data_IF_751348472551
#
_entry.id   IF_751348472551
#
_cell.length_a   1.000
_cell.length_b   1.000
_cell.length_c   1.000
_cell.angle_alpha   90.00
_cell.angle_beta   90.00
_cell.angle_gamma   90.00
#
_symmetry.space_group_name_H-M   'P 1'
#
loop_
_entity.id
_entity.type
_entity.pdbx_description
1 polymer ?
#
# COMPACT_ATOMS: atom_id res chain seq x y z
N UNK A 1 -9.30 9.83 3.60
CA UNK A 1 -10.12 9.24 2.56
C UNK A 1 -10.66 8.00 3.01
N UNK A 2 -12.30 8.41 2.79
CA UNK A 2 -12.82 6.67 3.44
C UNK A 2 -13.43 6.15 2.05
N UNK A 3 -12.93 5.03 1.89
CA UNK A 3 -13.56 4.11 0.30
C UNK A 3 -14.72 3.18 0.99
N UNK A 4 -15.75 3.24 0.10
CA UNK A 4 -16.54 1.88 0.11
C UNK A 4 -16.76 1.50 -1.08
N UNK A 5 -16.53 0.03 -1.00
CA UNK A 5 -16.70 -0.96 -1.88
C UNK A 5 -17.94 -1.96 -1.81
N UNK A 6 -18.57 -2.06 -3.44
CA UNK A 6 -19.74 -3.19 -3.46
C UNK A 6 -19.32 -4.61 -3.86
N UNK A 7 -19.55 -5.32 -3.68
CA UNK A 7 -19.21 -6.43 -3.76
C UNK A 7 -19.85 -7.79 -4.55
N UNK A 8 -19.93 -8.83 -5.09
CA UNK A 8 -20.48 -9.80 -5.98
C UNK A 8 -22.28 -10.10 -5.60
N UNK A 9 -22.69 -10.77 -5.78
CA UNK A 9 -23.64 -11.62 -4.94
C UNK A 9 -23.39 -13.05 -3.78
N UNK A 10 -23.61 -13.32 -2.66
CA UNK A 10 -23.58 -14.40 -2.16
C UNK A 10 -22.22 -14.42 -1.41
N UNK A 11 -21.54 -13.03 -1.13
CA UNK A 11 -20.44 -13.00 -0.41
C UNK A 11 -21.16 -11.84 0.63
N UNK A 12 -21.02 -12.26 2.32
CA UNK A 12 -21.85 -11.24 2.88
C UNK A 12 -20.63 -9.79 3.16
N UNK A 13 -21.94 -8.84 2.88
CA UNK A 13 -21.98 -7.73 2.17
C UNK A 13 -22.28 -6.89 3.78
N UNK A 14 -21.06 -6.66 3.88
CA UNK A 14 -20.86 -5.51 5.05
C UNK A 14 -20.74 -4.30 3.88
N UNK A 15 -22.02 -3.68 4.01
CA UNK A 15 -21.65 -2.07 3.82
C UNK A 15 -21.11 -1.27 4.98
N UNK A 16 -20.51 -1.01 4.89
CA UNK A 16 -19.27 0.18 5.85
C UNK A 16 -17.79 0.41 5.07
N UNK A 17 -16.95 0.77 6.10
CA UNK A 17 -15.55 1.28 5.91
C UNK A 17 -14.42 0.13 4.99
N UNK A 18 -14.34 0.46 4.13
CA UNK A 18 -13.07 -0.52 3.27
C UNK A 18 -11.91 -0.70 3.47
N UNK A 19 -11.46 0.99 3.74
CA UNK A 19 -9.73 1.32 4.27
C UNK A 19 -9.66 2.66 5.19
N UNK A 20 -9.12 2.40 6.24
CA UNK A 20 -8.78 3.83 6.50
C UNK A 20 -7.13 3.94 6.03
N UNK A 21 -7.07 5.59 6.11
CA UNK A 21 -5.82 5.76 5.66
C UNK A 21 -5.41 6.61 7.12
N UNK A 22 -3.56 6.34 7.29
CA UNK A 22 -3.29 7.06 8.25
C UNK A 22 -2.27 8.01 7.52
N UNK A 23 -1.94 9.50 7.24
CA UNK A 23 -0.73 9.77 7.18
C UNK A 23 0.34 9.96 7.73
N UNK A 24 1.92 9.94 7.45
CA UNK A 24 2.67 10.16 8.87
C UNK A 24 4.00 10.58 7.87
N UNK A 25 4.95 11.02 8.60
CA UNK A 25 6.24 10.92 7.95
C UNK A 25 7.10 9.95 8.50
N UNK A 26 8.53 9.85 7.27
CA UNK A 26 9.46 9.13 7.74
C UNK A 26 8.73 7.27 7.62
N UNK A 27 7.73 7.02 6.52
CA UNK A 27 6.98 5.77 5.93
C UNK A 27 7.94 4.72 6.13
N UNK A 28 9.24 4.45 5.58
CA UNK A 28 10.03 3.92 5.50
C UNK A 28 10.71 3.48 7.06
N UNK A 29 10.68 4.43 7.79
CA UNK A 29 11.80 4.08 9.28
C UNK A 29 10.61 3.91 9.87
N UNK A 30 9.07 4.18 10.12
CA UNK A 30 7.87 3.25 10.50
C UNK A 30 7.56 1.91 9.97
N UNK A 31 7.93 1.88 8.92
CA UNK A 31 7.66 0.53 8.35
C UNK A 31 8.57 -0.81 9.04
N UNK A 32 9.83 -0.36 8.90
CA UNK A 32 10.72 -0.92 9.89
C UNK A 32 10.46 -1.20 10.74
N UNK A 33 9.96 -0.13 11.72
CA UNK A 33 9.30 -0.17 13.54
C UNK A 33 8.87 -1.51 13.31
N UNK A 34 7.97 -1.49 12.59
CA UNK A 34 6.57 -2.65 12.45
C UNK A 34 6.71 -3.54 11.77
N UNK A 35 7.69 -3.69 11.22
CA UNK A 35 8.40 -5.02 11.19
C UNK A 35 9.34 -5.61 12.16
N UNK A 36 10.02 -5.20 12.98
CA UNK A 36 10.87 -5.07 14.08
C UNK A 36 9.68 -5.47 15.10
N UNK A 37 8.38 -5.14 15.20
CA UNK A 37 7.75 -5.39 16.08
C UNK A 37 6.96 -7.00 15.69
N UNK A 38 6.92 -7.29 14.71
CA UNK A 38 6.61 -8.15 14.26
C UNK A 38 4.88 -8.07 13.49
N UNK A 39 4.65 -6.34 13.39
CA UNK A 39 3.13 -6.26 13.09
C UNK A 39 2.91 -6.62 11.64
N UNK A 40 1.92 -7.65 11.02
CA UNK A 40 1.97 -8.18 10.01
C UNK A 40 1.62 -6.89 8.98
N UNK A 41 2.57 -6.99 7.76
CA UNK A 41 1.78 -6.26 6.91
C UNK A 41 1.86 -6.99 5.17
N UNK A 42 0.39 -6.12 4.40
CA UNK A 42 0.45 -7.29 3.31
C UNK A 42 1.61 -7.33 2.49
N UNK A 43 1.62 -8.26 1.93
CA UNK A 43 2.75 -9.06 0.97
C UNK A 43 2.39 -8.28 -0.74
N UNK A 44 3.79 -7.98 -0.83
CA UNK A 44 3.72 -7.43 -2.59
C UNK A 44 4.69 -8.07 -3.21
N UNK A 45 3.82 -8.42 -4.50
CA UNK A 45 5.05 -9.18 -5.34
C UNK A 45 6.08 -8.91 -5.83
N UNK A 46 7.15 -10.06 -6.16
CA UNK A 46 8.18 -9.01 -6.29
C UNK A 46 8.37 -8.47 -7.65
N UNK A 47 7.38 -8.69 -8.72
CA UNK A 47 7.42 -8.52 -10.25
C UNK A 47 6.81 -7.00 -10.19
N UNK A 48 6.31 -6.48 -9.02
CA UNK A 48 6.13 -5.20 -8.54
C UNK A 48 6.98 -4.12 -8.77
N UNK A 49 7.90 -4.92 -8.28
CA UNK A 49 8.86 -3.96 -7.81
C UNK A 49 10.11 -3.98 -9.19
N UNK A 50 9.79 -4.78 -9.84
CA UNK A 50 10.56 -5.09 -11.43
C UNK A 50 10.28 -4.30 -12.44
N UNK A 51 8.64 -4.27 -12.22
CA UNK A 51 8.17 -2.96 -13.14
C UNK A 51 8.12 -1.54 -12.63
N UNK A 52 8.03 -1.96 -11.47
CA UNK A 52 8.62 -0.35 -10.81
C UNK A 52 9.88 0.16 -11.46
N UNK A 53 11.03 -0.30 -11.09
CA UNK A 53 11.68 -0.19 -11.56
C UNK A 53 12.11 0.28 -13.03
N UNK A 54 11.42 -0.42 -14.27
CA UNK A 54 11.02 0.03 -15.43
C UNK A 54 10.12 1.32 -15.88
N UNK A 55 9.56 1.15 -14.38
CA UNK A 55 8.30 2.71 -15.07
C UNK A 55 8.83 3.91 -14.38
N UNK A 56 9.63 4.23 -13.00
CA UNK A 56 10.21 4.85 -12.37
C UNK A 56 11.54 5.27 -12.23
N UNK A 57 12.18 4.12 -12.24
CA UNK A 57 13.66 4.36 -11.96
C UNK A 57 14.15 5.10 -10.78
N UNK A 58 13.56 4.22 -9.87
CA UNK A 58 13.72 4.50 -8.17
C UNK A 58 15.03 4.08 -7.71
N UNK A 59 16.06 5.17 -6.95
CA UNK A 59 17.62 4.68 -7.18
C UNK A 59 17.68 3.82 -6.01
N UNK A 60 18.21 2.83 -5.93
CA UNK A 60 18.89 1.02 -6.18
C UNK A 60 18.52 0.75 -4.58
N UNK A 61 19.07 1.89 -3.63
CA UNK A 61 18.88 2.02 -2.56
C UNK A 61 17.87 1.75 -2.17
N UNK A 62 16.58 2.85 -2.74
CA UNK A 62 15.24 2.74 -2.24
C UNK A 62 14.73 1.95 -2.92
N UNK A 63 14.56 0.93 -4.09
CA UNK A 63 13.75 0.21 -4.74
C UNK A 63 14.17 -1.18 -3.48
N UNK A 64 15.67 -1.15 -2.87
CA UNK A 64 15.49 -2.65 -2.20
C UNK A 64 15.11 -1.92 -0.91
N UNK A 65 15.13 -0.70 -0.33
CA UNK A 65 14.08 -0.66 0.89
C UNK A 65 12.71 -0.72 0.65
N UNK A 66 11.56 -0.43 -0.85
CA UNK A 66 10.64 -0.73 -0.91
C UNK A 66 10.05 -1.97 -1.09
N UNK A 67 10.95 -2.97 -1.85
CA UNK A 67 10.49 -4.63 -1.69
C UNK A 67 10.86 -4.91 -0.36
N UNK A 68 12.04 -4.70 0.32
CA UNK A 68 12.14 -5.95 1.71
C UNK A 68 10.57 -5.38 2.37
N UNK A 69 10.27 -3.51 2.39
CA UNK A 69 9.20 -3.51 2.88
C UNK A 69 8.14 -3.56 2.84
N UNK A 70 7.19 -3.79 1.74
CA UNK A 70 5.88 -4.04 1.12
C UNK A 70 5.49 -2.78 0.74
N UNK A 71 6.62 -1.67 0.77
CA UNK A 71 5.95 -0.66 0.28
C UNK A 71 5.53 -0.71 -0.94
N UNK A 72 3.99 0.52 -1.34
CA UNK A 72 4.00 0.57 -2.45
C UNK A 72 4.51 1.83 -3.14
N UNK A 73 4.94 2.48 -4.08
CA UNK A 73 5.44 3.80 -4.39
C UNK A 73 5.01 4.22 -5.24
N UNK A 74 4.91 5.94 -5.69
CA UNK A 74 4.17 6.59 -6.96
C UNK A 74 4.74 7.57 -6.94
N UNK A 75 4.80 8.37 -8.11
CA UNK A 75 5.60 9.51 -8.61
C UNK A 75 4.72 9.92 -9.48
N UNK A 76 4.30 11.65 -9.23
CA UNK A 76 3.89 12.50 -10.48
C UNK A 76 5.04 13.31 -11.58
N UNK A 77 4.30 13.80 -11.84
CA UNK A 77 4.97 14.55 -13.02
C UNK A 77 5.60 15.79 -12.80
N UNK A 78 5.36 16.20 -11.44
CA UNK A 78 5.65 17.14 -10.97
C UNK A 78 7.13 17.33 -9.57
N UNK A 79 7.11 15.63 -9.64
CA UNK A 79 8.01 14.90 -8.90
C UNK A 79 7.67 14.98 -7.43
N UNK A 80 6.44 15.36 -7.10
CA UNK A 80 5.98 14.48 -5.93
C UNK A 80 5.93 12.75 -5.68
N UNK A 81 6.12 12.73 -4.59
CA UNK A 81 6.24 10.94 -4.32
C UNK A 81 4.84 10.50 -3.38
N UNK A 82 5.03 9.46 -3.44
CA UNK A 82 3.63 8.84 -2.60
C UNK A 82 4.49 7.74 -2.30
N UNK A 83 4.70 7.49 -0.48
CA UNK A 83 4.75 6.14 -0.19
C UNK A 83 3.86 5.42 0.49
N UNK A 84 3.50 4.32 0.61
CA UNK A 84 2.38 3.83 0.97
C UNK A 84 2.33 2.14 1.40
N UNK A 85 1.48 1.58 2.36
CA UNK A 85 1.55 0.24 2.97
C UNK A 85 0.46 0.16 3.06
N UNK A 86 0.08 -1.28 3.05
CA UNK A 86 -1.25 -1.91 3.68
C UNK A 86 -1.16 -2.53 4.81
N UNK A 87 -1.80 -2.89 5.64
CA UNK A 87 -1.93 -4.05 6.80
C UNK A 87 -2.34 -5.21 5.89
N UNK A 88 -2.79 -6.63 6.53
CA UNK A 88 -3.82 -7.70 6.02
C UNK A 88 -5.01 -6.74 6.75
N UNK A 89 -6.27 -7.59 6.05
CA UNK A 89 -7.13 -6.99 6.07
C UNK A 89 -7.57 -7.72 7.63
N UNK A 90 -8.20 -6.40 9.00
CA UNK A 90 -8.02 -6.29 10.07
C UNK A 90 -9.92 -6.66 10.21
N UNK A 91 -10.12 -7.88 11.11
CA UNK A 91 -10.55 -8.24 11.85
C UNK A 91 -11.91 -8.81 10.77
N UNK A 92 -11.60 -8.61 9.70
CA UNK A 92 -12.63 -9.50 8.62
C UNK A 92 -13.18 -8.45 7.94
N UNK A 93 -13.02 -6.95 8.05
CA UNK A 93 -13.74 -5.59 7.78
C UNK A 93 -13.04 -4.75 6.70
N UNK A 94 -11.69 -4.37 7.61
CA UNK A 94 -11.27 -3.26 6.18
C UNK A 94 -9.81 -3.46 6.45
N UNK A 95 -9.15 -2.34 5.66
CA UNK A 95 -7.91 -2.47 5.53
C UNK A 95 -7.21 -1.43 5.93
N UNK A 96 -5.76 -1.00 7.08
CA UNK A 96 -5.03 -0.31 7.32
C UNK A 96 -4.37 0.49 6.05
N UNK A 97 -4.00 1.02 5.65
CA UNK A 97 -3.33 2.28 5.11
C UNK A 97 -2.16 3.15 5.79
N UNK A 98 -0.72 3.13 5.60
CA UNK A 98 0.05 4.32 6.17
C UNK A 98 0.50 4.75 5.08
N UNK A 99 0.30 5.83 5.36
CA UNK A 99 0.72 6.75 4.04
C UNK A 99 1.89 8.31 4.34
N UNK A 100 2.82 8.19 3.37
CA UNK A 100 3.58 9.88 3.01
C UNK A 100 2.92 10.08 2.01
N UNK A 101 3.36 11.68 1.67
CA UNK A 101 3.44 12.22 0.71
C UNK A 101 4.47 13.46 1.16
N UNK A 102 5.55 13.74 -0.24
CA UNK A 102 6.65 14.24 -0.37
C UNK A 102 6.59 15.15 -1.61
N UNK A 103 7.56 16.27 -1.44
CA UNK A 103 6.96 16.69 -3.19
C UNK A 103 6.27 17.58 -3.34
N UNK A 104 5.04 17.88 -2.56
CA UNK A 104 3.82 18.20 -3.18
C UNK A 104 2.69 17.16 -3.51
N UNK A 105 2.83 15.98 -3.80
CA UNK A 105 1.90 14.87 -4.15
C UNK A 105 0.69 14.94 -3.95
N UNK A 106 0.01 15.14 -5.01
CA UNK A 106 -1.70 15.53 -4.72
C UNK A 106 -3.10 13.75 -4.66
N UNK A 107 -1.53 13.09 -5.90
CA UNK A 107 -2.87 11.66 -6.61
C UNK A 107 -3.35 10.81 -5.25
N UNK A 108 -3.84 9.65 -5.64
CA UNK A 108 -3.93 9.00 -4.95
C UNK A 108 -3.24 7.33 -5.32
N UNK A 109 -2.00 7.37 -5.51
CA UNK A 109 -1.59 6.07 -6.32
C UNK A 109 -1.94 4.83 -7.05
N UNK A 110 -2.53 5.88 -8.43
CA UNK A 110 -3.95 5.00 -8.75
C UNK A 110 -3.02 3.97 -9.99
N UNK A 111 -1.81 4.35 -9.98
CA UNK A 111 -0.90 3.19 -10.64
C UNK A 111 -0.85 1.90 -9.52
N UNK A 112 -0.72 2.20 -8.48
CA UNK A 112 -0.33 0.87 -7.62
C UNK A 112 -1.75 0.49 -7.42
N UNK A 113 -3.31 0.51 -7.76
CA UNK A 113 -4.32 -0.34 -7.32
C UNK A 113 -4.61 -1.86 -8.04
N UNK A 114 -3.91 -1.76 -9.03
CA UNK A 114 -4.55 -3.59 -9.35
C UNK A 114 -3.14 -4.17 -8.77
N UNK A 115 -2.25 -3.67 -8.46
CA UNK A 115 -1.30 -4.73 -7.83
C UNK A 115 -1.84 -4.88 -5.76
N UNK A 116 -2.27 -3.56 -5.61
CA UNK A 116 -3.23 -3.51 -4.11
C UNK A 116 -4.24 -4.95 -4.01
N UNK A 117 -5.08 -4.23 -5.34
CA UNK A 117 -5.98 -5.62 -5.08
C UNK A 117 -5.36 -6.46 -5.45
N UNK A 118 -4.95 -6.90 -6.35
CA UNK A 118 -4.07 -8.23 -6.28
C UNK A 118 -4.02 -8.98 -5.13
N UNK A 119 -2.70 -8.12 -4.06
CA UNK A 119 -2.42 -8.49 -3.21
C UNK A 119 -3.54 -8.64 -1.88
N UNK A 120 -4.77 -7.68 -1.80
CA UNK A 120 -5.77 -7.81 -0.86
C UNK A 120 -6.32 -8.95 -1.45
N UNK A 121 -6.38 -9.57 -2.26
CA UNK A 121 -7.28 -10.70 -2.73
C UNK A 121 -6.86 -12.37 -2.60
N UNK A 122 -5.06 -12.56 -2.16
CA UNK A 122 -4.36 -13.23 -1.89
C UNK A 122 -4.14 -13.47 -0.50
N UNK A 123 -4.24 -12.40 0.71
CA UNK A 123 -4.08 -12.44 1.89
C UNK A 123 -5.37 -13.07 2.69
N UNK A 124 -5.11 -14.38 3.01
CA UNK A 124 -5.85 -15.16 3.81
C UNK A 124 -6.67 -14.35 4.71
N UNK A 125 -7.83 -14.31 5.13
CA UNK A 125 -8.42 -13.60 6.23
C UNK A 125 -8.30 -14.50 7.51
N UNK A 126 -7.29 -13.47 8.12
CA UNK A 126 -7.22 -13.95 9.45
C UNK A 126 -8.22 -13.97 10.69
#
# INVERSE_FOLDING_TARGET
MLNIAVRAPGVPTWTGVNQLAYACTDLLERAEALCRAGAPLMPVPAAYYDDLAARLDPAPGLLARLRRLGVLYDRDDEGGELFHLYTPLVAGRFYLELLERRGGYRGFGAANTPVRLASQAATPWL
#
